data_IF_662268897987
#
_entry.id   IF_662268897987
#
_cell.length_a   1.000
_cell.length_b   1.000
_cell.length_c   1.000
_cell.angle_alpha   90.00
_cell.angle_beta   90.00
_cell.angle_gamma   90.00
#
_symmetry.space_group_name_H-M   'P 1'
#
loop_
_entity.id
_entity.type
_entity.pdbx_description
1 polymer ?
#
# COMPACT_ATOMS: atom_id res chain seq x y z
N UNK A 1 -29.49 -61.63 -44.03
CA UNK A 1 -31.24 -61.22 -42.78
C UNK A 1 -30.65 -60.85 -41.33
N UNK A 2 -30.49 -60.26 -40.99
CA UNK A 2 -30.85 -59.17 -39.55
C UNK A 2 -30.38 -57.89 -39.29
N UNK A 3 -31.00 -56.77 -39.57
CA UNK A 3 -30.61 -55.84 -39.11
C UNK A 3 -30.22 -55.67 -37.55
N UNK A 4 -29.17 -54.99 -37.09
CA UNK A 4 -29.16 -54.46 -35.97
C UNK A 4 -28.80 -53.13 -35.63
N UNK A 5 -29.64 -51.81 -35.43
CA UNK A 5 -30.04 -50.88 -34.63
C UNK A 5 -28.54 -50.18 -33.95
N UNK A 6 -27.98 -50.00 -33.80
CA UNK A 6 -27.09 -48.96 -32.92
C UNK A 6 -27.67 -47.89 -32.06
N UNK A 7 -27.66 -48.04 -30.94
CA UNK A 7 -28.49 -47.44 -30.15
C UNK A 7 -26.78 -46.11 -29.67
N UNK A 8 -27.16 -44.93 -30.18
CA UNK A 8 -26.30 -43.80 -29.66
C UNK A 8 -26.26 -43.10 -28.15
N UNK A 9 -25.57 -43.72 -27.25
CA UNK A 9 -25.47 -43.12 -26.11
C UNK A 9 -24.79 -42.26 -25.78
N UNK A 10 -25.19 -40.49 -25.71
CA UNK A 10 -24.73 -39.60 -25.10
C UNK A 10 -24.43 -39.61 -23.71
N UNK A 11 -23.08 -39.84 -23.71
CA UNK A 11 -22.76 -39.35 -21.97
C UNK A 11 -22.53 -38.27 -21.59
N UNK A 12 -23.60 -37.80 -20.60
CA UNK A 12 -23.35 -36.52 -20.24
C UNK A 12 -22.23 -36.69 -19.10
N UNK A 13 -21.13 -35.82 -19.60
CA UNK A 13 -20.20 -35.95 -18.34
C UNK A 13 -20.26 -34.87 -17.52
N UNK A 14 -20.78 -34.69 -16.50
CA UNK A 14 -20.82 -33.98 -15.49
C UNK A 14 -19.94 -33.63 -14.56
N UNK A 15 -19.13 -33.50 -15.42
CA UNK A 15 -17.27 -32.62 -14.12
C UNK A 15 -17.80 -31.65 -13.73
N UNK A 16 -18.41 -32.82 -12.23
CA UNK A 16 -18.39 -31.71 -10.64
C UNK A 16 -17.16 -31.02 -10.60
N UNK A 17 -16.81 -29.73 -10.91
CA UNK A 17 -15.78 -28.93 -10.54
C UNK A 17 -15.29 -28.89 -8.94
N UNK A 18 -14.79 -30.44 -8.67
CA UNK A 18 -14.70 -29.65 -6.94
C UNK A 18 -13.71 -28.33 -6.05
N UNK A 19 -14.41 -27.43 -6.07
CA UNK A 19 -14.06 -26.40 -5.45
C UNK A 19 -12.83 -26.94 -4.21
N UNK A 20 -11.58 -27.26 -5.00
CA UNK A 20 -10.39 -27.56 -3.95
C UNK A 20 -9.86 -26.20 -3.32
N UNK A 21 -10.16 -25.63 -2.89
CA UNK A 21 -9.32 -24.81 -1.76
C UNK A 21 -9.03 -25.13 -1.19
N UNK A 22 -7.61 -25.78 -1.12
CA UNK A 22 -6.54 -25.90 -0.15
C UNK A 22 -6.96 -25.02 1.29
N UNK A 23 -6.88 -25.47 2.39
CA UNK A 23 -6.88 -24.44 3.82
C UNK A 23 -5.97 -23.95 3.68
N UNK A 24 -5.96 -22.23 3.80
CA UNK A 24 -4.84 -21.55 3.55
C UNK A 24 -3.69 -21.50 5.06
N UNK A 25 -2.76 -22.29 4.41
CA UNK A 25 -1.83 -22.59 5.92
C UNK A 25 -1.74 -21.39 6.77
N UNK A 26 -2.29 -21.68 8.33
CA UNK A 26 -2.07 -20.51 8.98
C UNK A 26 -1.13 -20.72 9.38
N UNK A 27 -0.71 -18.93 8.38
CA UNK A 27 1.13 -18.61 9.03
C UNK A 27 1.65 -18.13 10.44
N UNK A 28 2.53 -19.73 11.13
CA UNK A 28 2.94 -19.16 12.07
C UNK A 28 3.10 -17.74 12.40
N UNK A 29 2.53 -17.02 13.77
CA UNK A 29 3.00 -16.04 14.09
C UNK A 29 5.06 -15.84 14.22
N UNK A 30 4.82 -14.55 13.50
CA UNK A 30 6.61 -14.40 13.49
C UNK A 30 6.66 -14.06 14.39
N UNK A 31 7.85 -13.99 15.13
CA UNK A 31 8.59 -13.87 15.98
C UNK A 31 8.74 -11.98 15.88
N UNK A 32 8.50 -11.16 16.84
CA UNK A 32 8.81 -9.63 16.87
C UNK A 32 10.28 -9.70 16.14
N UNK A 33 10.14 -8.38 15.34
CA UNK A 33 11.41 -7.76 14.79
C UNK A 33 11.90 -6.98 16.02
N UNK A 34 13.38 -7.29 16.16
CA UNK A 34 14.55 -6.67 17.24
C UNK A 34 15.15 -5.61 16.31
N UNK A 35 15.15 -4.52 16.79
CA UNK A 35 16.19 -3.28 16.62
C UNK A 35 17.87 -3.93 16.59
N UNK A 36 18.91 -3.69 15.46
CA UNK A 36 19.87 -3.95 15.27
C UNK A 36 20.81 -3.37 16.20
N UNK A 37 21.83 -3.58 17.22
CA UNK A 37 22.73 -2.80 17.66
C UNK A 37 23.88 -2.40 16.99
N UNK A 38 24.29 -3.01 15.59
CA UNK A 38 25.61 -2.74 14.63
C UNK A 38 25.26 -1.20 14.19
N UNK A 39 26.18 -0.40 14.13
CA UNK A 39 25.59 0.88 13.08
C UNK A 39 26.11 0.33 11.59
N UNK A 40 24.81 0.64 11.04
CA UNK A 40 25.34 0.31 9.49
C UNK A 40 25.27 1.37 8.34
N UNK A 41 25.99 1.61 7.47
CA UNK A 41 26.49 2.31 6.62
C UNK A 41 25.95 2.60 5.25
N UNK A 42 25.47 3.29 4.52
CA UNK A 42 24.90 3.54 3.14
C UNK A 42 25.75 3.97 2.60
N UNK A 43 26.09 3.68 1.58
CA UNK A 43 27.17 4.41 0.40
C UNK A 43 26.18 5.11 -0.63
N UNK A 44 25.37 5.10 -1.04
CA UNK A 44 24.37 5.42 -1.81
C UNK A 44 23.06 5.98 -1.70
N UNK A 45 22.61 6.93 -1.85
CA UNK A 45 20.90 7.42 -1.83
C UNK A 45 20.34 8.34 -2.74
N UNK A 46 19.41 7.84 -3.11
CA UNK A 46 18.83 8.52 -4.54
C UNK A 46 18.01 10.05 -3.81
N UNK A 47 17.85 10.78 -5.14
CA UNK A 47 17.35 12.15 -4.96
C UNK A 47 16.10 12.09 -4.55
N UNK A 48 15.64 11.21 -3.79
CA UNK A 48 14.03 11.26 -2.97
C UNK A 48 14.82 11.13 -1.88
N UNK A 49 15.76 10.86 -0.72
CA UNK A 49 16.19 10.58 0.30
C UNK A 49 16.07 9.00 0.24
N UNK A 50 15.76 8.10 -0.64
CA UNK A 50 15.96 6.58 -0.22
C UNK A 50 16.98 5.99 -0.36
N UNK A 51 17.75 5.40 0.50
CA UNK A 51 19.05 4.50 0.87
C UNK A 51 19.04 3.81 -0.63
N UNK A 52 19.55 2.97 -1.23
CA UNK A 52 19.75 2.76 -2.97
C UNK A 52 21.04 1.01 -2.35
N UNK A 53 22.17 1.51 -2.08
CA UNK A 53 23.07 0.64 -1.49
C UNK A 53 23.49 0.93 -0.20
N UNK A 54 24.61 -0.13 0.18
CA UNK A 54 24.53 -1.61 -0.62
C UNK A 54 22.95 -2.45 0.02
N UNK A 55 22.94 -3.19 -0.88
CA UNK A 55 21.89 -3.74 -1.06
C UNK A 55 21.49 -5.15 0.32
N UNK A 56 22.25 -5.28 0.97
CA UNK A 56 21.97 -6.55 2.07
C UNK A 56 21.83 -5.33 3.21
N UNK A 57 22.29 -4.32 3.05
CA UNK A 57 21.80 -3.01 4.14
C UNK A 57 20.08 -2.52 4.56
N UNK A 58 19.69 -2.18 2.72
CA UNK A 58 18.87 -1.96 2.13
C UNK A 58 17.56 -2.48 2.24
N UNK A 59 18.23 -3.80 2.33
CA UNK A 59 16.87 -4.75 2.47
C UNK A 59 16.25 -5.15 4.02
N UNK A 60 17.04 -4.47 5.26
CA UNK A 60 16.49 -4.89 6.51
C UNK A 60 16.13 -3.17 7.03
N UNK A 61 16.38 -2.13 5.94
CA UNK A 61 16.23 -0.28 6.72
C UNK A 61 14.94 -0.40 6.58
N UNK A 62 13.19 -0.90 5.86
CA UNK A 62 12.04 -0.42 6.30
C UNK A 62 11.87 -1.24 7.83
N UNK A 63 12.56 -2.73 7.97
CA UNK A 63 12.24 -3.53 9.07
C UNK A 63 13.05 -2.74 10.19
N UNK A 64 13.87 -2.22 10.25
CA UNK A 64 14.71 -1.49 11.08
C UNK A 64 14.13 -0.08 11.27
N UNK A 65 13.48 0.53 10.18
CA UNK A 65 12.15 2.03 10.80
C UNK A 65 11.30 1.61 11.55
N UNK A 66 11.02 -0.06 11.33
CA UNK A 66 9.21 0.12 12.28
C UNK A 66 9.84 -0.40 13.83
N UNK A 67 11.02 -0.97 13.83
CA UNK A 67 12.08 -1.10 15.27
C UNK A 67 11.81 -0.11 16.08
N UNK A 68 12.97 1.25 15.43
CA UNK A 68 12.93 2.03 15.55
C UNK A 68 11.83 3.17 16.13
N UNK A 69 10.46 3.11 15.44
CA UNK A 69 9.26 3.57 15.91
C UNK A 69 8.96 2.97 17.05
N UNK A 70 8.52 1.59 16.49
CA UNK A 70 7.73 1.07 17.68
C UNK A 70 8.65 1.10 19.65
N UNK A 71 9.72 1.36 18.94
CA UNK A 71 10.54 1.40 20.51
C UNK A 71 10.58 3.02 20.95
N UNK A 72 9.74 3.95 20.43
CA UNK A 72 10.23 5.20 20.50
C UNK A 72 8.87 6.20 20.64
N UNK A 73 7.76 5.34 19.61
CA UNK A 73 6.88 5.92 19.97
C UNK A 73 5.69 5.57 20.14
N UNK A 74 4.49 5.73 21.36
CA UNK A 74 3.27 5.06 21.92
C UNK A 74 2.16 4.68 20.64
N UNK A 75 1.85 3.27 20.90
CA UNK A 75 0.63 3.19 19.94
C UNK A 75 -0.46 4.08 19.66
N UNK A 76 -0.90 4.80 20.96
CA UNK A 76 -1.53 6.33 20.61
C UNK A 76 -1.41 7.08 19.77
N UNK A 77 -0.42 7.36 19.31
CA UNK A 77 -0.10 8.15 18.80
C UNK A 77 -0.57 8.58 17.41
N UNK A 78 -1.20 9.33 16.71
CA UNK A 78 -2.20 9.33 15.33
C UNK A 78 -1.54 9.62 13.90
N UNK A 79 -0.53 10.67 14.82
CA UNK A 79 -0.01 11.34 13.21
C UNK A 79 1.45 12.24 13.65
N UNK A 80 2.58 11.43 12.92
CA UNK A 80 4.00 11.66 12.87
C UNK A 80 4.01 12.96 12.73
N UNK A 81 3.37 14.16 11.77
CA UNK A 81 3.75 14.95 11.11
C UNK A 81 2.95 15.87 11.83
N UNK A 82 2.07 15.83 12.64
CA UNK A 82 1.68 16.90 13.68
C UNK A 82 2.64 17.87 13.88
N UNK A 83 2.27 19.27 13.44
CA UNK A 83 3.23 19.84 14.55
C UNK A 83 4.11 20.24 15.56
N UNK A 84 2.84 19.56 16.28
CA UNK A 84 3.50 19.83 17.70
C UNK A 84 4.22 18.40 18.22
N UNK A 85 4.47 17.61 16.92
CA UNK A 85 5.51 16.34 17.65
C UNK A 85 6.90 16.94 16.68
N UNK A 86 7.58 17.93 17.13
CA UNK A 86 8.41 18.46 16.95
C UNK A 86 9.59 17.45 17.47
N UNK A 87 9.43 17.59 18.64
CA UNK A 87 10.62 16.51 19.55
C UNK A 87 10.27 15.17 19.26
N UNK A 88 9.38 14.75 19.22
CA UNK A 88 9.41 13.12 18.97
C UNK A 88 10.05 12.68 17.36
N UNK A 89 9.36 13.82 16.24
CA UNK A 89 10.57 13.34 15.21
C UNK A 89 11.96 13.64 15.37
N UNK A 90 12.40 14.74 16.18
CA UNK A 90 13.87 14.73 16.05
C UNK A 90 14.48 13.32 17.25
N UNK A 91 13.87 12.79 18.24
CA UNK A 91 13.93 11.73 18.55
C UNK A 91 14.02 10.50 17.54
N UNK A 92 13.14 10.73 16.62
CA UNK A 92 12.67 9.58 15.78
C UNK A 92 14.24 9.71 14.70
N UNK A 93 14.65 10.73 14.84
CA UNK A 93 16.15 11.02 13.77
C UNK A 93 16.83 11.24 14.86
N UNK A 94 17.20 11.26 15.66
CA UNK A 94 18.05 10.77 16.08
C UNK A 94 18.64 9.72 16.53
N UNK A 95 17.61 8.71 16.70
CA UNK A 95 17.80 6.68 16.72
C UNK A 95 18.49 6.73 15.08
N UNK A 96 17.65 7.22 14.62
CA UNK A 96 17.99 6.54 12.93
C UNK A 96 19.29 6.89 12.55
N UNK A 97 20.01 8.21 13.15
CA UNK A 97 21.14 8.40 12.55
C UNK A 97 22.28 7.62 13.68
N UNK A 98 21.82 7.04 14.79
CA UNK A 98 22.44 6.63 15.83
C UNK A 98 23.03 4.91 15.21
N UNK A 99 21.36 4.22 14.26
CA UNK A 99 21.48 3.21 14.11
C UNK A 99 22.33 3.21 12.10
N UNK A 100 22.19 4.08 11.40
CA UNK A 100 22.60 4.19 10.04
C UNK A 100 23.09 5.52 9.82
N UNK A 101 24.67 4.91 9.19
CA UNK A 101 25.56 6.19 8.33
C UNK A 101 25.04 6.53 7.11
N UNK A 102 25.06 7.93 6.94
CA UNK A 102 24.77 8.40 5.36
C UNK A 102 25.34 9.20 5.20
N UNK A 103 25.66 8.78 3.69
CA UNK A 103 26.68 9.45 2.75
C UNK A 103 26.70 11.11 2.52
N UNK A 104 27.73 11.39 2.37
CA UNK A 104 27.84 13.23 2.04
C UNK A 104 26.90 14.20 3.32
N UNK A 105 25.79 14.99 2.43
CA UNK A 105 25.46 15.54 3.00
C UNK A 105 23.97 15.70 3.86
N UNK A 106 23.72 14.13 3.64
CA UNK A 106 22.79 13.42 4.13
C UNK A 106 23.24 13.19 5.83
N UNK A 107 24.67 12.87 5.88
CA UNK A 107 25.00 12.35 7.44
C UNK A 107 24.59 14.12 8.30
N UNK A 108 23.85 15.35 8.32
CA UNK A 108 23.51 16.23 9.27
C UNK A 108 22.22 15.72 9.38
N UNK A 109 21.99 15.55 10.77
CA UNK A 109 20.59 15.17 11.36
C UNK A 109 19.87 16.71 11.58
N UNK A 110 20.44 17.95 11.82
CA UNK A 110 19.74 19.00 12.59
C UNK A 110 18.66 19.39 11.18
N UNK A 111 19.48 19.17 9.98
CA UNK A 111 18.76 19.90 8.86
C UNK A 111 16.83 19.76 8.73
N UNK A 112 16.20 20.53 9.18
CA UNK A 112 14.83 20.47 8.59
C UNK A 112 14.94 20.62 7.20
N UNK A 113 14.79 19.36 6.12
CA UNK A 113 14.74 19.62 4.97
C UNK A 113 16.06 18.22 4.44
N UNK A 114 16.15 17.75 5.59
CA UNK A 114 17.08 16.50 5.15
C UNK A 114 16.16 15.63 4.24
N UNK A 115 16.50 15.06 3.21
CA UNK A 115 15.40 14.25 2.09
C UNK A 115 15.54 12.90 2.74
N UNK A 116 16.81 12.49 3.33
CA UNK A 116 16.70 10.84 4.22
C UNK A 116 15.49 10.75 5.25
N UNK A 117 15.82 12.09 5.97
CA UNK A 117 14.84 12.12 7.12
C UNK A 117 13.12 12.35 7.03
N UNK A 118 12.67 12.59 5.68
CA UNK A 118 11.53 13.26 5.15
C UNK A 118 11.11 11.79 4.58
N UNK A 119 12.16 11.10 3.88
CA UNK A 119 11.62 9.71 3.37
C UNK A 119 11.53 8.69 4.44
N UNK A 120 12.50 8.82 5.32
CA UNK A 120 12.26 7.68 6.70
C UNK A 120 10.74 7.96 7.67
N UNK A 121 10.84 9.59 7.93
CA UNK A 121 9.59 9.71 8.02
C UNK A 121 8.16 9.53 7.71
N UNK A 122 8.21 9.11 6.15
CA UNK A 122 7.24 9.07 5.36
C UNK A 122 7.32 7.40 5.95
N UNK A 123 7.89 6.41 5.64
CA UNK A 123 7.77 5.10 5.90
C UNK A 123 7.32 4.68 7.60
N UNK A 124 7.99 5.25 8.22
CA UNK A 124 7.70 5.32 9.51
C UNK A 124 6.08 5.66 10.04
N UNK A 125 5.47 6.43 9.33
CA UNK A 125 4.29 6.92 9.26
C UNK A 125 3.54 6.11 8.53
N UNK A 126 3.70 5.16 7.50
CA UNK A 126 2.91 4.26 7.16
C UNK A 126 2.93 2.86 7.72
N UNK A 127 4.23 2.81 8.84
CA UNK A 127 4.53 1.76 9.45
C UNK A 127 3.82 1.26 10.54
N UNK A 128 3.43 3.15 11.41
CA UNK A 128 2.64 3.59 12.29
C UNK A 128 0.92 2.98 12.14
N UNK A 129 0.56 3.91 10.78
CA UNK A 129 -0.82 3.19 10.31
C UNK A 129 -0.96 1.48 10.31
N UNK A 130 -0.05 0.80 9.91
CA UNK A 130 -0.18 -0.78 9.71
C UNK A 130 0.03 -0.81 11.17
N UNK A 131 0.82 -0.75 11.71
CA UNK A 131 0.91 -1.53 13.21
C UNK A 131 -0.57 -0.94 14.49
N UNK A 132 -0.97 0.27 14.19
CA UNK A 132 -2.51 0.23 14.88
C UNK A 132 -3.25 -0.76 14.29
N UNK A 133 -3.32 -0.64 12.94
CA UNK A 133 -4.22 -1.55 12.22
C UNK A 133 -4.34 -3.09 13.16
N UNK A 134 -3.17 -2.88 12.81
CA UNK A 134 -2.76 -5.12 12.93
C UNK A 134 -3.49 -4.89 14.61
N UNK A 135 -2.68 -4.04 15.50
CA UNK A 135 -3.18 -4.07 17.10
C UNK A 135 -4.80 -4.16 17.08
N UNK A 136 -5.80 -2.79 16.38
CA UNK A 136 -6.69 -2.92 16.30
C UNK A 136 -7.70 -3.97 16.07
N UNK A 137 -7.30 -5.09 15.04
CA UNK A 137 -7.93 -5.63 14.45
C UNK A 137 -7.64 -7.25 15.75
N UNK A 138 -6.92 -7.15 16.31
CA UNK A 138 -6.78 -8.40 17.21
C UNK A 138 -7.64 -7.63 18.58
N UNK A 139 -7.27 -6.75 19.05
CA UNK A 139 -8.62 -5.92 20.10
C UNK A 139 -9.80 -6.43 19.88
N UNK A 140 -10.14 -6.43 18.29
CA UNK A 140 -12.18 -6.22 18.22
C UNK A 140 -11.76 -8.03 18.00
N UNK A 141 -10.94 -8.58 17.82
CA UNK A 141 -11.06 -10.27 17.86
C UNK A 141 -11.20 -10.40 19.31
N UNK A 142 -11.11 -9.54 20.20
CA UNK A 142 -10.80 -9.87 22.03
C UNK A 142 -9.55 -10.64 22.42
N UNK A 143 -8.69 -10.43 21.46
CA UNK A 143 -6.93 -10.90 22.05
C UNK A 143 -6.94 -10.22 23.15
N UNK A 144 -6.14 -11.28 24.48
CA UNK A 144 -6.36 -10.09 25.66
C UNK A 144 -4.61 -9.37 25.52
N UNK A 145 -4.27 -8.90 26.54
CA UNK A 145 -3.32 -7.66 26.70
C UNK A 145 -1.59 -8.64 26.37
N UNK A 146 -1.96 -9.50 27.25
CA UNK A 146 -0.74 -10.59 27.16
C UNK A 146 0.10 -11.06 26.26
N UNK A 147 -1.72 -11.40 25.06
CA UNK A 147 -1.36 -12.20 23.78
C UNK A 147 -0.80 -11.59 22.99
N UNK A 148 -1.38 -9.91 23.10
CA UNK A 148 -0.93 -8.84 22.56
C UNK A 148 0.56 -8.92 22.50
N UNK A 149 1.02 -8.29 23.63
CA UNK A 149 2.55 -8.37 24.20
C UNK A 149 3.51 -8.91 23.91
N UNK A 150 2.55 -10.32 23.27
CA UNK A 150 3.90 -11.64 23.07
C UNK A 150 4.38 -11.18 21.30
N UNK A 151 3.52 -10.92 20.92
CA UNK A 151 4.32 -9.98 19.61
C UNK A 151 4.50 -8.15 19.67
N UNK A 152 4.06 -7.97 20.42
CA UNK A 152 4.55 -6.25 20.21
C UNK A 152 4.79 -6.01 21.82
N UNK A 153 6.10 -6.40 22.65
CA UNK A 153 6.38 -5.74 23.64
C UNK A 153 6.60 -4.77 24.26
N UNK A 154 6.69 -3.50 23.23
CA UNK A 154 6.85 -2.19 23.39
C UNK A 154 5.55 -1.21 23.79
N UNK A 155 4.49 -2.40 23.72
CA UNK A 155 3.23 -1.51 24.72
C UNK A 155 3.18 -1.63 25.62
N UNK A 156 2.95 -0.67 26.58
CA UNK A 156 2.82 -0.58 27.64
C UNK A 156 1.32 -0.93 28.14
N UNK A 157 0.52 -1.58 29.33
CA UNK A 157 -0.36 -1.80 29.81
C UNK A 157 -1.75 -0.75 29.55
N UNK A 158 -0.46 0.45 29.73
CA UNK A 158 -1.51 2.08 29.78
C UNK A 158 -2.23 2.19 28.64
N UNK A 159 -0.60 2.14 27.46
CA UNK A 159 -1.13 2.60 26.27
C UNK A 159 -2.13 1.93 25.62
N UNK A 160 -2.39 0.26 26.01
CA UNK A 160 -2.80 -0.54 25.12
C UNK A 160 -4.48 -0.47 25.99
N UNK A 161 -4.84 0.05 27.30
CA UNK A 161 -6.01 0.13 27.67
C UNK A 161 -6.62 1.46 26.86
N UNK A 162 -5.99 2.50 27.04
CA UNK A 162 -5.98 3.91 26.59
C UNK A 162 -6.63 3.40 25.16
N UNK A 163 -6.05 2.99 24.11
CA UNK A 163 -5.91 2.83 22.70
C UNK A 163 -6.90 1.41 22.40
N UNK A 164 -7.17 0.68 23.80
CA UNK A 164 -8.61 -0.15 23.18
C UNK A 164 -9.85 0.40 23.44
N UNK A 165 -9.85 1.89 24.35
CA UNK A 165 -11.39 2.76 24.47
C UNK A 165 -11.47 3.17 23.26
N UNK A 166 -9.98 3.61 22.26
CA UNK A 166 -10.12 4.15 21.27
C UNK A 166 -10.82 3.22 19.99
N UNK A 167 -10.46 2.35 19.90
CA UNK A 167 -11.05 1.38 19.06
C UNK A 167 -12.27 0.62 19.14
N UNK A 168 -13.10 0.47 20.33
CA UNK A 168 -14.18 0.29 21.05
C UNK A 168 -15.49 1.34 20.69
N UNK A 169 -14.59 3.25 20.47
CA UNK A 169 -15.55 3.73 20.42
C UNK A 169 -16.59 4.15 19.25
N UNK A 170 -17.63 4.47 19.62
CA UNK A 170 -18.48 4.57 18.13
C UNK A 170 -18.34 5.53 17.27
N UNK A 171 -17.32 6.47 17.63
CA UNK A 171 -17.23 7.22 16.59
C UNK A 171 -15.79 6.31 15.68
N UNK A 172 -15.35 5.80 16.41
CA UNK A 172 -14.09 4.97 15.03
C UNK A 172 -15.06 4.07 14.70
N UNK A 173 -16.22 3.50 15.11
CA UNK A 173 -16.67 2.31 14.54
C UNK A 173 -18.00 3.30 13.38
N UNK A 174 -18.09 4.79 13.42
CA UNK A 174 -18.87 5.15 12.08
C UNK A 174 -17.94 5.86 11.41
N UNK A 175 -16.63 6.27 11.67
CA UNK A 175 -15.42 6.70 10.67
C UNK A 175 -15.00 5.94 9.85
N UNK A 176 -15.21 4.23 10.27
CA UNK A 176 -14.51 3.11 9.80
C UNK A 176 -15.64 2.64 8.90
N UNK A 177 -16.81 2.36 8.94
CA UNK A 177 -17.91 2.08 8.26
C UNK A 177 -18.15 3.39 7.01
N UNK A 178 -18.05 4.68 7.59
CA UNK A 178 -18.29 5.74 6.09
C UNK A 178 -17.12 5.25 5.47
N UNK A 179 -15.62 5.18 6.05
CA UNK A 179 -14.42 4.87 4.76
C UNK A 179 -14.64 3.58 3.71
N UNK A 180 -15.39 2.78 4.25
CA UNK A 180 -16.09 1.66 3.43
C UNK A 180 -17.06 1.89 2.33
N UNK A 181 -18.23 2.84 2.76
CA UNK A 181 -19.57 3.25 2.26
C UNK A 181 -18.31 4.16 1.00
N UNK A 182 -17.58 5.32 1.26
CA UNK A 182 -16.88 5.64 0.09
C UNK A 182 -16.36 4.93 -0.40
N UNK A 183 -15.75 3.84 -0.07
CA UNK A 183 -14.72 3.37 -1.02
C UNK A 183 -15.97 2.01 -1.65
N UNK A 184 -16.87 1.86 -1.20
CA UNK A 184 -18.64 1.22 -2.29
C UNK A 184 -18.75 1.87 -3.48
N UNK A 185 -18.89 3.20 -3.35
CA UNK A 185 -19.38 4.04 -3.73
C UNK A 185 -17.96 4.11 -5.32
N UNK A 186 -16.76 3.74 -4.63
CA UNK A 186 -15.54 4.34 -6.17
C UNK A 186 -15.49 3.27 -6.92
N UNK A 187 -16.45 3.06 -7.95
CA UNK A 187 -17.00 1.95 -8.97
C UNK A 187 -15.85 1.92 -10.00
N UNK A 188 -15.32 2.92 -10.09
CA UNK A 188 -13.97 2.73 -10.98
C UNK A 188 -12.35 2.02 -10.45
N UNK A 189 -12.03 0.78 -10.54
CA UNK A 189 -10.41 0.43 -10.63
C UNK A 189 -9.53 0.80 -11.48
N UNK A 190 -8.23 1.34 -10.76
CA UNK A 190 -7.28 1.60 -11.76
C UNK A 190 -6.60 0.24 -12.34
N UNK A 191 -6.31 0.19 -13.17
CA UNK A 191 -6.04 -1.05 -13.66
C UNK A 191 -4.44 -0.98 -14.32
N UNK A 192 -3.40 -0.46 -13.46
CA UNK A 192 -2.12 -0.13 -13.56
C UNK A 192 -1.29 -1.35 -12.80
N UNK A 193 -2.09 -2.24 -12.09
CA UNK A 193 -1.10 -3.25 -11.59
C UNK A 193 -0.07 -2.51 -10.47
N UNK A 194 0.26 -4.03 -9.85
CA UNK A 194 1.40 -3.48 -8.43
C UNK A 194 2.27 -2.28 -8.85
N UNK A 195 2.75 -1.75 -10.08
CA UNK A 195 3.78 -0.16 -10.22
C UNK A 195 2.43 1.26 -10.01
N UNK A 196 1.75 0.97 -10.08
CA UNK A 196 0.82 1.93 -10.01
C UNK A 196 1.10 3.35 -11.39
N UNK A 197 0.83 4.37 -10.68
CA UNK A 197 1.35 5.54 -11.84
C UNK A 197 2.33 5.53 -12.07
N UNK A 198 3.47 5.55 -10.73
CA UNK A 198 5.26 5.54 -11.05
C UNK A 198 5.12 4.20 -12.28
N UNK A 199 4.77 3.78 -12.79
CA UNK A 199 5.61 2.95 -13.50
C UNK A 199 4.52 3.09 -14.64
N UNK A 200 3.41 3.74 -14.60
CA UNK A 200 2.65 4.19 -15.96
C UNK A 200 3.04 5.33 -16.68
N UNK A 201 3.20 6.43 -15.76
CA UNK A 201 3.54 7.83 -16.15
C UNK A 201 4.82 8.16 -17.07
N UNK A 202 5.79 7.45 -16.94
CA UNK A 202 6.85 7.47 -17.99
C UNK A 202 6.46 6.76 -19.01
N UNK A 203 5.72 6.12 -19.39
CA UNK A 203 5.37 5.39 -20.58
C UNK A 203 4.41 6.26 -21.33
N UNK A 204 3.62 6.72 -20.39
CA UNK A 204 2.63 7.94 -21.11
C UNK A 204 3.20 8.93 -21.35
N UNK A 205 4.27 9.39 -20.94
CA UNK A 205 4.83 10.70 -21.09
C UNK A 205 6.05 10.41 -22.49
N UNK A 206 6.34 9.09 -22.91
CA UNK A 206 6.80 9.11 -24.28
C UNK A 206 6.08 8.88 -24.91
N UNK A 207 4.45 8.25 -24.87
CA UNK A 207 3.29 8.20 -25.85
C UNK A 207 3.13 10.11 -26.10
N UNK A 208 2.77 11.10 -25.18
CA UNK A 208 2.31 12.04 -25.49
C UNK A 208 3.41 12.60 -26.47
N UNK A 209 5.02 12.40 -25.90
CA UNK A 209 5.83 13.44 -26.52
C UNK A 209 6.48 12.71 -27.88
N UNK A 210 6.30 10.90 -28.54
CA UNK A 210 6.03 10.96 -29.70
C UNK A 210 4.32 11.41 -30.33
N UNK A 211 3.54 11.71 -29.58
CA UNK A 211 2.44 12.32 -30.64
C UNK A 211 3.01 13.48 -30.65
N UNK A 212 3.64 14.62 -29.44
CA UNK A 212 4.06 16.12 -30.25
C UNK A 212 4.84 15.62 -31.41
N UNK A 213 5.67 14.64 -31.59
CA UNK A 213 6.77 14.99 -32.55
C UNK A 213 5.90 14.62 -33.72
N UNK A 214 5.07 14.08 -34.13
CA UNK A 214 3.57 14.21 -35.44
C UNK A 214 3.02 15.28 -35.35
N UNK A 215 2.97 16.31 -34.30
CA UNK A 215 1.92 17.30 -34.15
C UNK A 215 0.92 16.80 -34.01
N UNK A 216 0.69 15.73 -32.96
CA UNK A 216 -0.49 15.74 -32.63
C UNK A 216 -0.54 15.92 -31.20
N UNK A 217 -1.89 16.56 -30.92
CA UNK A 217 -2.07 16.96 -29.39
C UNK A 217 -1.64 15.47 -28.27
N UNK A 218 -1.92 15.81 -26.71
CA UNK A 218 -1.75 14.68 -26.08
C UNK A 218 -2.62 13.63 -26.49
N UNK A 219 -2.50 12.81 -25.26
CA UNK A 219 -4.06 11.64 -25.43
C UNK A 219 -4.67 12.27 -24.76
N UNK A 220 -6.15 12.30 -25.27
CA UNK A 220 -7.23 12.77 -24.26
C UNK A 220 -7.05 14.18 -23.74
N UNK A 221 -6.62 15.16 -24.77
CA UNK A 221 -6.62 16.43 -24.78
C UNK A 221 -7.51 17.56 -24.10
N UNK A 222 -8.87 17.28 -24.54
CA UNK A 222 -10.16 17.18 -23.81
C UNK A 222 -10.22 17.50 -22.28
N UNK A 223 -9.43 16.88 -21.62
CA UNK A 223 -8.84 17.45 -20.16
C UNK A 223 -7.55 18.29 -20.14
N UNK A 224 -7.42 18.76 -19.67
CA UNK A 224 -6.92 20.16 -20.02
C UNK A 224 -5.23 19.57 -19.33
N UNK A 225 -5.46 19.32 -17.57
CA UNK A 225 -4.36 19.04 -16.82
C UNK A 225 -3.71 17.66 -17.16
N UNK A 226 -2.19 17.11 -16.76
CA UNK A 226 -1.61 15.91 -17.20
C UNK A 226 -2.43 14.95 -15.67
N UNK A 227 -2.64 15.42 -14.61
CA UNK A 227 -3.23 14.48 -13.73
C UNK A 227 -4.36 14.02 -13.82
N UNK A 228 -5.14 14.57 -14.24
CA UNK A 228 -6.80 14.46 -14.64
C UNK A 228 -6.67 13.12 -16.43
N UNK A 229 -5.70 13.67 -17.19
CA UNK A 229 -5.41 12.18 -17.99
C UNK A 229 -4.98 11.06 -18.05
N UNK A 230 -3.60 11.33 -17.35
CA UNK A 230 -3.56 10.32 -16.23
C UNK A 230 -4.79 9.56 -15.49
N UNK A 231 -5.84 10.28 -14.55
CA UNK A 231 -6.30 9.54 -13.73
C UNK A 231 -7.40 9.24 -15.29
N UNK A 232 -7.86 9.44 -15.85
CA UNK A 232 -8.59 8.50 -16.85
C UNK A 232 -8.01 7.75 -17.65
N UNK A 233 -6.96 7.79 -18.10
CA UNK A 233 -6.13 6.48 -18.57
C UNK A 233 -6.14 5.37 -18.05
N UNK A 234 -5.88 5.56 -16.27
CA UNK A 234 -6.28 4.39 -15.63
C UNK A 234 -7.45 3.91 -15.37
N UNK A 235 -8.09 4.55 -15.62
CA UNK A 235 -9.58 3.72 -15.03
C UNK A 235 -10.97 3.77 -16.17
N UNK A 236 -10.66 4.47 -17.10
CA UNK A 236 -11.60 3.96 -17.96
C UNK A 236 -11.13 3.03 -19.12
N UNK A 237 -12.55 2.61 -20.09
CA UNK A 237 -11.91 1.42 -21.28
C UNK A 237 -11.24 2.18 -22.11
N UNK A 238 -10.79 1.60 -23.18
CA UNK A 238 -9.42 2.45 -23.97
C UNK A 238 -9.43 1.04 -24.74
N UNK A 239 -10.17 1.67 -26.39
CA UNK A 239 -9.98 1.08 -27.42
C UNK A 239 -8.72 0.32 -27.81
N UNK A 240 -8.26 -1.08 -27.95
CA UNK A 240 -6.93 -1.32 -28.06
C UNK A 240 -6.52 -1.26 -29.48
N UNK A 241 -7.10 -1.14 -30.39
CA UNK A 241 -6.58 -0.53 -31.91
C UNK A 241 -6.56 1.21 -31.99
N UNK A 242 -7.96 2.03 -31.97
CA UNK A 242 -8.08 3.41 -31.80
C UNK A 242 -7.19 4.02 -30.17
N UNK A 243 -7.21 3.47 -29.30
CA UNK A 243 -6.43 3.51 -28.16
C UNK A 243 -7.19 5.04 -27.63
N UNK A 244 -9.01 5.04 -28.15
CA UNK A 244 -9.25 6.49 -27.63
C UNK A 244 -10.38 5.39 -26.36
N UNK A 245 -11.28 6.43 -25.87
CA UNK A 245 -12.05 6.40 -24.52
C UNK A 245 -13.51 5.53 -25.33
N UNK A 246 -13.84 4.12 -24.89
CA UNK A 246 -14.65 3.46 -25.44
C UNK A 246 -15.98 3.77 -24.62
N UNK A 247 -17.39 4.17 -25.07
CA UNK A 247 -18.00 4.70 -24.47
C UNK A 247 -19.50 3.39 -24.68
N UNK A 248 -20.69 3.55 -23.66
CA UNK A 248 -21.39 2.39 -24.09
C UNK A 248 -22.44 2.85 -24.56
N UNK A 249 -22.97 2.03 -25.59
CA UNK A 249 -23.20 2.14 -27.02
C UNK A 249 -24.82 2.90 -26.63
N UNK A 250 -25.22 2.52 -26.05
CA UNK A 250 -26.59 3.13 -25.35
C UNK A 250 -26.96 4.35 -24.47
N UNK A 251 -26.17 4.61 -23.37
CA UNK A 251 -25.88 5.59 -22.63
C UNK A 251 -24.94 6.84 -23.53
N UNK A 252 -24.13 6.41 -23.88
CA UNK A 252 -23.23 7.41 -24.45
C UNK A 252 -22.02 7.79 -23.01
N UNK A 253 -22.16 7.39 -21.83
CA UNK A 253 -21.37 7.07 -21.21
C UNK A 253 -19.95 6.53 -21.30
N UNK A 254 -18.93 7.20 -20.44
CA UNK A 254 -17.67 6.80 -20.55
C UNK A 254 -17.93 5.01 -19.86
N UNK A 255 -17.04 4.26 -20.72
CA UNK A 255 -17.40 2.79 -19.47
C UNK A 255 -15.71 2.68 -18.29
N UNK A 256 -16.41 2.87 -17.87
CA UNK A 256 -15.21 2.26 -16.59
C UNK A 256 -14.82 0.82 -16.47
N UNK A 257 -13.62 0.62 -15.94
CA UNK A 257 -13.22 -0.59 -15.59
C UNK A 257 -13.88 -1.09 -14.31
N UNK A 258 -14.77 -1.41 -13.74
CA UNK A 258 -15.30 -2.54 -13.13
C UNK A 258 -14.76 -2.97 -12.30
N UNK A 259 -14.62 -2.90 -11.00
CA UNK A 259 -14.13 -4.76 -10.04
C UNK A 259 -15.30 -5.34 -10.52
N UNK A 260 -14.25 -6.77 -11.02
CA UNK A 260 -15.35 -8.08 -11.18
C UNK A 260 -15.24 -8.27 -9.89
N UNK A 261 -16.38 -8.31 -9.32
CA UNK A 261 -16.58 -9.33 -8.12
C UNK A 261 -16.97 -10.77 -8.38
N UNK A 262 -15.52 -11.29 -8.31
CA UNK A 262 -15.48 -12.54 -8.53
C UNK A 262 -16.02 -12.89 -6.81
N UNK A 263 -17.27 -13.67 -6.63
CA UNK A 263 -17.66 -14.52 -5.76
C UNK A 263 -16.55 -15.21 -4.89
#
# INVERSE_FOLDING_TARGET
TTDGAAEDATTDDGSARTDGSQPKRQRKDRRPNVLGTVKEEFTEVNSDGHPTAPKHVVKGYSVQLGCILRSTVSINTENLRHKDRGNLRNLLFTKLHERYKFPGDFANTRLSGNKVNSAALTKMSTALATWRAAVKRRILRGDSYEKIKETNPSISEADYLEFKIKCESNATAESSQWGKDMRDLNLGVHKLGPGGYRVAEPIWDKEDAERAEQGLPPRFEKYRDKQTRNYVRARYKVDPVTKELTTDPKTKALELVLVRNTP
#
